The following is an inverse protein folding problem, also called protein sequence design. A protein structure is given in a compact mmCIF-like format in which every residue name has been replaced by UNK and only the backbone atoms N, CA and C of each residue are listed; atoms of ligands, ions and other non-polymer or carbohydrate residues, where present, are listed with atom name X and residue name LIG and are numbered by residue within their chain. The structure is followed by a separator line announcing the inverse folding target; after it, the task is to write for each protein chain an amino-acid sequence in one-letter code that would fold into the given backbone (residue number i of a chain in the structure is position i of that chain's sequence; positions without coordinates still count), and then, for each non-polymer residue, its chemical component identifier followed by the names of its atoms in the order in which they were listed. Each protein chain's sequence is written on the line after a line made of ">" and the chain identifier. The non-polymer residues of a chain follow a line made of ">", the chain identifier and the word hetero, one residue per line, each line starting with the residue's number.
data_IF_847249316288
#
_entry.id   IF_847249316288
#
_cell.length_a   1.000
_cell.length_b   1.000
_cell.length_c   1.000
_cell.angle_alpha   90.00
_cell.angle_beta   90.00
_cell.angle_gamma   90.00
#
_symmetry.space_group_name_H-M   'P 1'
#
loop_
_entity.id
_entity.type
_entity.pdbx_description
1 polymer ?
#
# COMPACT_ATOMS: atom_id res chain seq x y z
N UNK A 1 60.92 -0.77 67.59
CA UNK A 1 59.86 -0.82 68.73
C UNK A 1 58.59 -1.78 67.81
N UNK A 2 58.31 -3.06 68.52
CA UNK A 2 56.93 -3.42 69.15
C UNK A 2 55.80 -3.00 68.38
N UNK A 3 54.49 -3.47 68.02
CA UNK A 3 54.13 -4.85 68.75
C UNK A 3 52.49 -5.12 67.85
N UNK A 4 52.44 -5.99 67.22
CA UNK A 4 50.92 -6.44 67.02
C UNK A 4 49.75 -5.83 67.87
N UNK A 5 48.60 -6.54 67.05
CA UNK A 5 47.04 -6.96 67.75
C UNK A 5 46.65 -6.16 66.75
N UNK A 6 44.85 -6.66 66.80
CA UNK A 6 44.47 -7.79 66.33
C UNK A 6 43.26 -7.47 65.85
N UNK A 7 42.28 -8.71 65.17
CA UNK A 7 41.38 -8.60 64.20
C UNK A 7 40.26 -8.64 65.57
N UNK A 8 39.12 -8.07 65.49
CA UNK A 8 37.97 -8.13 65.85
C UNK A 8 36.75 -7.66 65.25
N UNK A 9 35.66 -9.19 65.17
CA UNK A 9 34.88 -9.42 64.42
C UNK A 9 33.43 -8.53 65.05
N UNK A 10 32.74 -7.84 64.49
CA UNK A 10 31.04 -7.15 65.07
C UNK A 10 30.20 -7.99 63.98
N UNK A 11 29.10 -9.18 64.31
CA UNK A 11 28.27 -9.51 63.90
C UNK A 11 27.12 -8.70 64.64
N UNK A 12 26.18 -7.95 63.75
CA UNK A 12 25.08 -7.83 64.19
C UNK A 12 23.38 -8.22 62.89
N UNK A 13 22.63 -9.05 64.17
CA UNK A 13 21.40 -9.54 63.62
C UNK A 13 20.50 -9.04 63.92
N UNK A 14 19.38 -8.23 62.97
CA UNK A 14 18.17 -8.15 63.02
C UNK A 14 17.45 -8.76 61.94
N UNK A 15 16.49 -8.60 62.92
CA UNK A 15 14.80 -9.95 62.51
C UNK A 15 13.97 -8.86 61.27
N UNK A 16 13.23 -10.27 61.02
CA UNK A 16 12.48 -10.16 59.55
C UNK A 16 10.97 -9.83 59.82
N UNK A 17 10.76 -8.92 58.99
CA UNK A 17 9.09 -9.44 58.54
C UNK A 17 8.35 -10.31 56.75
N UNK A 18 8.10 -11.77 57.13
CA UNK A 18 7.74 -12.47 55.79
C UNK A 18 6.25 -11.36 55.71
N UNK A 19 6.90 -11.17 54.48
CA UNK A 19 5.06 -11.18 53.76
C UNK A 19 4.90 -11.92 52.49
N UNK A 20 4.10 -12.96 52.68
CA UNK A 20 3.51 -13.57 51.73
C UNK A 20 3.55 -13.62 49.88
N UNK A 21 4.25 -14.31 48.88
CA UNK A 21 3.92 -14.51 47.49
C UNK A 21 2.35 -14.53 47.57
N UNK A 22 2.10 -12.92 46.41
CA UNK A 22 0.73 -13.06 46.02
C UNK A 22 1.13 -13.80 44.25
N UNK A 23 1.84 -15.03 43.75
CA UNK A 23 1.56 -14.93 42.14
C UNK A 23 0.48 -14.27 41.62
N UNK A 24 0.95 -13.45 40.62
CA UNK A 24 0.45 -12.52 39.72
C UNK A 24 1.02 -12.74 38.40
N UNK A 25 0.74 -14.30 37.63
CA UNK A 25 0.49 -14.04 36.52
C UNK A 25 0.29 -13.15 35.63
N UNK A 26 1.32 -12.42 35.37
CA UNK A 26 1.38 -11.71 33.97
C UNK A 26 1.13 -12.28 32.98
N UNK A 27 0.50 -11.63 32.14
CA UNK A 27 -0.50 -11.92 30.48
C UNK A 27 1.10 -11.68 29.93
N UNK A 28 1.32 -12.43 29.13
CA UNK A 28 2.35 -12.18 27.93
C UNK A 28 1.55 -11.58 27.27
N UNK A 29 2.20 -10.22 27.04
CA UNK A 29 1.98 -9.32 25.77
C UNK A 29 2.45 -9.72 24.77
N UNK A 30 1.62 -9.28 23.28
CA UNK A 30 2.22 -9.89 22.43
C UNK A 30 2.94 -8.91 21.43
N UNK A 31 4.52 -8.96 21.84
CA UNK A 31 5.25 -7.59 21.22
C UNK A 31 5.17 -8.10 19.59
N UNK A 32 4.50 -7.38 18.83
CA UNK A 32 3.90 -6.93 17.70
C UNK A 32 5.29 -6.89 17.35
N UNK A 33 6.26 -8.12 16.43
CA UNK A 33 7.06 -7.76 15.40
C UNK A 33 7.08 -7.93 14.32
N UNK A 34 7.18 -6.99 13.82
CA UNK A 34 6.70 -6.86 12.02
C UNK A 34 6.90 -7.73 11.74
N UNK A 35 6.66 -8.70 10.75
CA UNK A 35 6.95 -9.85 10.22
C UNK A 35 7.69 -9.52 9.14
N UNK A 36 9.37 -9.03 9.69
CA UNK A 36 10.09 -8.45 7.61
C UNK A 36 10.03 -9.68 7.48
N UNK A 37 9.59 -9.53 6.32
CA UNK A 37 9.43 -10.64 4.97
C UNK A 37 11.08 -10.52 4.35
N UNK A 38 12.28 -10.87 5.00
CA UNK A 38 13.16 -11.34 4.11
C UNK A 38 13.32 -12.23 2.86
N UNK A 39 12.44 -12.14 2.05
CA UNK A 39 12.59 -13.46 1.17
C UNK A 39 10.89 -13.09 0.41
N UNK A 40 10.98 -13.63 -0.76
CA UNK A 40 9.27 -14.09 -1.11
C UNK A 40 8.41 -14.95 -0.17
N UNK A 41 7.77 -14.29 0.27
CA UNK A 41 6.79 -14.99 1.51
C UNK A 41 6.00 -16.25 0.37
N UNK A 42 5.63 -17.32 1.70
CA UNK A 42 4.82 -17.95 0.93
C UNK A 42 3.20 -17.29 0.71
N UNK A 43 2.32 -18.10 -0.57
CA UNK A 43 1.00 -17.29 -0.22
C UNK A 43 0.55 -16.91 0.81
N UNK A 44 0.09 -17.65 1.50
CA UNK A 44 -0.81 -17.61 2.98
C UNK A 44 -0.29 -16.44 4.12
N UNK A 45 1.49 -16.34 3.63
CA UNK A 45 2.23 -15.04 4.40
C UNK A 45 1.74 -13.60 3.82
N UNK A 46 1.90 -13.89 2.38
CA UNK A 46 1.61 -12.56 1.34
C UNK A 46 0.04 -12.52 1.71
N UNK A 47 -1.15 -13.20 2.14
CA UNK A 47 -2.69 -13.03 2.37
C UNK A 47 -2.39 -12.05 3.67
N UNK A 48 -1.72 -12.71 4.57
CA UNK A 48 -1.84 -12.44 6.06
C UNK A 48 -1.06 -10.67 6.02
N UNK A 49 -0.20 -10.37 4.91
CA UNK A 49 0.63 -9.58 5.29
C UNK A 49 -0.35 -8.17 4.26
N UNK A 50 -0.60 -8.36 3.87
CA UNK A 50 -2.25 -7.57 2.74
C UNK A 50 -2.91 -7.46 3.22
N UNK A 51 -3.62 -8.45 4.18
CA UNK A 51 -4.82 -8.08 5.05
C UNK A 51 -4.15 -7.05 6.64
N UNK A 52 -2.96 -7.23 6.89
CA UNK A 52 -1.66 -6.14 7.71
C UNK A 52 -2.27 -4.55 7.23
N UNK A 53 -1.34 -4.80 6.09
CA UNK A 53 -1.07 -3.75 5.76
C UNK A 53 -2.90 -3.11 4.80
N UNK A 54 -3.80 -3.54 4.66
CA UNK A 54 -5.10 -3.00 4.51
C UNK A 54 -5.49 -2.26 6.01
N UNK A 55 -5.06 -3.00 6.99
CA UNK A 55 -5.66 -2.20 8.42
C UNK A 55 -4.97 -0.92 9.06
N UNK A 56 -3.73 -0.72 8.17
CA UNK A 56 -2.93 -0.29 8.86
C UNK A 56 -2.76 1.15 8.98
N UNK A 57 -3.56 1.82 9.46
CA UNK A 57 -3.85 3.20 9.18
C UNK A 57 -2.77 4.62 9.81
N UNK A 58 -1.44 4.19 9.77
CA UNK A 58 -0.56 5.01 10.01
C UNK A 58 -0.29 6.15 9.21
N UNK A 59 0.30 6.60 9.43
CA UNK A 59 0.09 8.38 8.51
C UNK A 59 1.42 8.82 7.99
N UNK A 60 2.43 7.39 8.58
CA UNK A 60 3.93 7.59 8.44
C UNK A 60 4.47 6.49 8.30
N UNK A 61 5.39 6.12 7.56
CA UNK A 61 6.00 4.91 7.70
C UNK A 61 7.13 5.15 8.84
N UNK A 62 7.86 4.43 9.44
CA UNK A 62 9.26 4.27 10.61
C UNK A 62 9.59 5.73 11.16
N UNK A 63 7.97 6.37 11.52
CA UNK A 63 8.48 7.60 12.16
C UNK A 63 8.94 8.50 11.55
N UNK A 64 9.36 8.50 10.19
CA UNK A 64 9.46 9.69 9.64
C UNK A 64 8.66 10.52 8.59
N UNK A 65 8.56 12.01 8.72
CA UNK A 65 8.20 12.86 8.45
C UNK A 65 8.04 12.88 6.94
N UNK A 66 9.04 12.38 6.38
CA UNK A 66 9.49 12.46 4.66
C UNK A 66 8.82 10.82 3.84
N UNK A 67 8.40 10.05 4.77
CA UNK A 67 8.41 8.56 4.40
C UNK A 67 6.22 8.59 4.31
N UNK A 68 6.06 8.99 3.40
CA UNK A 68 4.32 8.75 3.16
C UNK A 68 3.80 7.28 3.66
N UNK A 69 2.67 7.42 4.01
CA UNK A 69 2.29 5.59 4.57
C UNK A 69 2.20 4.33 3.42
N UNK A 70 2.48 5.05 1.96
CA UNK A 70 1.97 4.10 0.97
C UNK A 70 3.45 3.02 1.12
N UNK A 71 4.59 3.69 1.85
CA UNK A 71 5.68 3.12 1.69
C UNK A 71 6.03 1.65 2.23
N UNK A 72 5.02 1.21 3.30
CA UNK A 72 5.29 0.50 4.34
C UNK A 72 3.42 0.27 4.79
N UNK A 73 1.92 0.93 4.26
CA UNK A 73 1.14 0.42 4.53
C UNK A 73 -0.29 0.22 3.16
N UNK A 74 -1.02 -0.92 3.01
CA UNK A 74 -2.15 -0.23 2.08
C UNK A 74 -1.72 -1.35 0.92
N UNK A 75 -2.87 -1.85 -0.03
CA UNK A 75 -2.25 -2.23 -1.38
C UNK A 75 -2.22 -1.73 -2.35
N UNK A 76 -1.16 -1.58 -2.74
CA UNK A 76 -1.22 -0.89 -4.61
C UNK A 76 -1.21 -2.19 -5.36
N UNK A 77 -2.55 -1.98 -6.31
CA UNK A 77 -2.95 -2.71 -6.98
C UNK A 77 -3.18 -2.01 -8.72
N UNK A 78 -2.74 -2.75 -9.36
CA UNK A 78 -3.10 -2.68 -11.18
C UNK A 78 -4.37 -3.48 -11.49
N UNK A 79 -5.06 -2.89 -11.92
CA UNK A 79 -6.17 -4.12 -12.80
C UNK A 79 -5.57 -3.76 -14.11
N UNK A 80 -5.56 -5.41 -14.68
CA UNK A 80 -4.82 -5.97 -16.12
C UNK A 80 -6.21 -6.50 -17.12
N UNK A 81 -5.54 -6.61 -18.24
CA UNK A 81 -5.82 -7.77 -18.87
C UNK A 81 -4.86 -8.66 -19.20
N UNK A 82 -5.05 -9.70 -19.23
CA UNK A 82 -3.74 -10.59 -20.04
C UNK A 82 -4.01 -10.82 -21.28
N UNK A 83 -2.65 -11.04 -21.87
CA UNK A 83 -2.72 -11.13 -23.32
C UNK A 83 -1.61 -12.11 -24.11
N UNK A 84 -1.71 -12.54 -25.25
CA UNK A 84 -0.59 -13.26 -25.77
C UNK A 84 0.41 -12.11 -26.17
N UNK A 85 0.10 -11.27 -26.20
CA UNK A 85 1.06 -9.77 -26.99
C UNK A 85 1.75 -9.07 -26.55
N UNK A 86 1.88 -9.12 -25.06
CA UNK A 86 2.32 -8.37 -23.97
C UNK A 86 2.32 -8.80 -22.37
N UNK A 87 3.25 -8.62 -21.49
CA UNK A 87 3.00 -8.95 -20.38
C UNK A 87 2.46 -8.12 -19.24
N UNK A 88 1.84 -8.44 -18.77
CA UNK A 88 0.81 -7.47 -17.94
C UNK A 88 1.30 -6.86 -16.64
N UNK A 89 2.81 -6.90 -16.59
CA UNK A 89 3.58 -6.19 -15.93
C UNK A 89 4.37 -4.96 -16.91
N UNK A 90 4.24 -5.29 -18.38
CA UNK A 90 4.88 -4.07 -19.35
C UNK A 90 3.79 -2.50 -19.23
N UNK A 91 4.49 -1.75 -18.61
CA UNK A 91 3.67 -0.55 -19.34
C UNK A 91 3.37 -0.18 -20.61
N UNK A 92 2.02 0.63 -21.07
CA UNK A 92 1.74 0.77 -22.42
C UNK A 92 2.62 1.65 -22.69
N UNK A 93 3.02 0.98 -24.11
CA UNK A 93 4.34 2.35 -25.06
C UNK A 93 3.86 3.66 -24.94
N UNK A 94 2.34 3.92 -25.49
CA UNK A 94 1.73 5.02 -25.77
C UNK A 94 1.63 6.08 -24.19
N UNK A 95 2.09 4.94 -23.56
CA UNK A 95 1.48 6.06 -22.39
C UNK A 95 2.63 6.54 -21.27
N UNK A 96 2.33 7.45 -20.66
CA UNK A 96 3.59 8.52 -19.56
C UNK A 96 3.67 7.74 -18.74
N UNK A 97 3.23 7.27 -17.81
CA UNK A 97 3.74 6.43 -16.93
C UNK A 97 2.19 5.19 -16.28
N UNK A 98 2.30 4.50 -15.43
CA UNK A 98 1.34 3.26 -14.93
C UNK A 98 0.56 3.62 -13.54
N UNK A 99 -0.80 3.60 -14.32
CA UNK A 99 -1.88 4.04 -12.80
C UNK A 99 -1.97 2.17 -12.46
N UNK A 100 -2.35 3.03 -10.81
CA UNK A 100 -2.79 1.75 -9.77
C UNK A 100 -3.79 2.20 -8.82
N UNK A 101 -4.27 1.85 -8.02
CA UNK A 101 -5.15 1.76 -6.89
C UNK A 101 -4.47 1.62 -6.19
N UNK A 102 -5.31 1.74 -4.82
CA UNK A 102 -4.34 1.66 -3.50
C UNK A 102 -5.52 1.42 -2.42
N UNK A 103 -5.31 0.39 -1.71
CA UNK A 103 -6.57 0.32 -0.96
C UNK A 103 -6.27 -0.24 0.70
N UNK A 104 -6.85 0.91 1.35
CA UNK A 104 -7.15 0.69 2.53
C UNK A 104 -7.98 0.93 3.50
N UNK A 105 -7.75 0.51 4.63
CA UNK A 105 -9.02 0.73 5.88
C UNK A 105 -10.22 2.23 5.21
N UNK A 106 -9.27 3.23 5.65
CA UNK A 106 -9.67 4.89 5.68
C UNK A 106 -9.95 4.78 4.04
N UNK A 107 -9.74 4.79 2.81
CA UNK A 107 -9.28 4.73 1.60
C UNK A 107 -10.12 3.47 0.81
N UNK A 108 -11.41 3.03 1.01
CA UNK A 108 -12.53 2.27 -0.07
C UNK A 108 -12.61 2.59 -1.59
N UNK A 109 -12.26 1.59 -1.69
CA UNK A 109 -13.55 1.80 -3.08
C UNK A 109 -13.86 0.41 -3.66
N UNK A 110 -15.14 0.46 -4.31
CA UNK A 110 -15.97 -1.08 -4.45
C UNK A 110 -15.81 -1.25 -5.86
N UNK A 111 -15.09 -1.07 -6.54
CA UNK A 111 -14.65 -1.88 -8.06
C UNK A 111 -13.57 -1.39 -8.73
N UNK A 112 -13.09 -1.67 -9.54
CA UNK A 112 -11.97 -1.17 -10.04
C UNK A 112 -12.21 -0.47 -11.61
N UNK A 113 -11.20 -0.37 -12.13
CA UNK A 113 -10.68 1.00 -13.84
C UNK A 113 -11.91 -0.08 -14.83
N UNK A 114 -12.67 0.38 -15.46
CA UNK A 114 -13.21 -0.51 -16.74
C UNK A 114 -13.63 -1.85 -16.19
N UNK A 115 -14.45 -1.86 -14.85
CA UNK A 115 -14.98 -3.25 -14.59
C UNK A 115 -13.89 -4.32 -15.05
N UNK A 116 -12.85 -4.36 -14.56
CA UNK A 116 -11.44 -5.51 -14.50
C UNK A 116 -11.82 -6.24 -13.11
N UNK A 117 -11.24 -7.53 -13.31
CA UNK A 117 -11.43 -8.30 -12.44
C UNK A 117 -10.33 -9.10 -12.18
N UNK A 118 -9.04 -8.90 -12.62
CA UNK A 118 -7.41 -9.04 -11.96
C UNK A 118 -6.89 -7.88 -12.20
N UNK A 119 -5.77 -8.59 -11.64
CA UNK A 119 -4.31 -7.83 -12.21
C UNK A 119 -3.75 -8.24 -11.34
N UNK A 120 -2.19 -6.98 -11.06
CA UNK A 120 -0.94 -7.36 -9.79
C UNK A 120 -1.32 -6.19 -8.48
N UNK A 121 -0.54 -6.86 -7.55
CA UNK A 121 0.11 -6.34 -6.59
C UNK A 121 1.65 -6.06 -6.56
N UNK A 122 1.87 -4.87 -5.95
CA UNK A 122 3.25 -4.39 -5.64
C UNK A 122 3.71 -3.90 -4.28
N UNK A 123 4.84 -5.00 -4.12
CA UNK A 123 5.55 -4.80 -2.47
C UNK A 123 5.40 -3.27 -2.29
N UNK A 124 5.31 -2.47 -1.46
CA UNK A 124 5.37 -1.28 -0.59
C UNK A 124 7.31 -1.56 -0.21
N UNK A 125 7.51 0.11 -1.12
CA UNK A 125 8.81 0.15 -0.81
C UNK A 125 10.14 -0.35 -0.04
N UNK A 126 9.20 0.16 1.50
CA UNK A 126 9.77 -0.79 2.18
C UNK A 126 10.16 -2.04 3.15
N UNK A 127 8.81 -2.85 2.05
CA UNK A 127 9.16 -4.09 2.15
C UNK A 127 9.43 -5.29 1.15
N UNK A 128 9.80 -4.34 -0.23
CA UNK A 128 10.25 -5.19 -1.22
C UNK A 128 10.96 -5.87 -0.86
N UNK A 129 11.65 -7.39 -1.78
CA UNK A 129 12.95 -8.03 -1.50
C UNK A 129 13.79 -7.64 -1.99
N UNK A 130 15.00 -7.93 -1.63
CA UNK A 130 16.59 -7.70 -2.13
C UNK A 130 16.20 -7.64 -3.75
N UNK A 131 16.94 -6.45 -4.55
CA UNK A 131 16.96 -6.87 -5.75
C UNK A 131 15.66 -6.25 -6.31
N UNK A 132 14.80 -5.99 -5.74
CA UNK A 132 13.96 -4.88 -6.29
C UNK A 132 13.87 -3.45 -6.57
N UNK A 133 13.62 -2.70 -7.85
CA UNK A 133 13.81 -1.44 -7.74
C UNK A 133 12.23 -0.78 -6.90
N UNK A 134 12.86 0.16 -6.30
CA UNK A 134 12.05 1.34 -6.31
C UNK A 134 11.05 1.55 -7.10
N UNK A 135 10.07 2.03 -6.93
CA UNK A 135 8.97 2.19 -7.80
C UNK A 135 8.67 3.94 -7.66
N UNK A 136 9.02 4.88 -8.07
CA UNK A 136 8.35 6.52 -8.24
C UNK A 136 7.15 6.99 -8.04
N UNK A 137 6.32 6.80 -6.98
CA UNK A 137 4.74 7.37 -7.14
C UNK A 137 4.51 8.74 -7.26
N UNK A 138 4.34 8.94 -7.87
CA UNK A 138 4.36 10.79 -8.48
C UNK A 138 2.72 11.63 -8.17
N UNK A 139 1.84 10.96 -8.16
CA UNK A 139 0.53 12.07 -7.89
C UNK A 139 -0.41 11.28 -7.06
N UNK A 140 -1.39 11.43 -6.34
CA UNK A 140 -2.02 10.16 -5.95
C UNK A 140 -3.90 11.37 -6.22
N UNK A 141 -4.80 10.81 -7.05
CA UNK A 141 -5.80 11.72 -6.64
C UNK A 141 -6.93 10.41 -6.12
N UNK A 142 -7.56 10.92 -4.97
CA UNK A 142 -8.75 10.31 -4.41
C UNK A 142 -9.82 9.92 -5.07
N UNK A 143 -10.45 9.76 -6.21
CA UNK A 143 -11.15 8.93 -7.52
C UNK A 143 -10.23 9.41 -8.81
N UNK A 144 -10.94 8.36 -9.93
CA UNK A 144 -10.08 8.46 -11.10
C UNK A 144 -9.98 9.58 -11.63
N UNK A 145 -8.30 9.69 -12.11
CA UNK A 145 -8.12 11.12 -12.18
C UNK A 145 -8.08 11.34 -14.07
N UNK A 146 -8.08 10.38 -14.62
CA UNK A 146 -7.84 10.42 -16.58
C UNK A 146 -6.40 10.77 -16.46
N UNK A 147 -5.81 10.15 -15.91
CA UNK A 147 -4.38 10.35 -16.05
C UNK A 147 -3.67 10.36 -17.26
N UNK A 148 -4.55 9.40 -18.35
CA UNK A 148 -3.90 9.41 -19.47
C UNK A 148 -4.44 10.17 -20.59
N UNK A 149 -5.10 11.31 -20.16
CA UNK A 149 -5.39 12.69 -21.24
C UNK A 149 -4.40 14.18 -20.29
N UNK A 150 -3.71 13.54 -19.08
CA UNK A 150 -3.06 14.50 -18.56
C UNK A 150 -1.18 14.68 -18.58
N UNK A 151 -0.95 16.00 -19.36
CA UNK A 151 0.53 16.30 -19.52
C UNK A 151 1.65 15.54 -17.47
N UNK A 152 2.67 15.78 -17.89
CA UNK A 152 3.33 15.03 -16.32
C UNK A 152 3.13 14.37 -15.88
N UNK A 153 3.90 13.09 -16.96
CA UNK A 153 3.53 11.33 -16.38
C UNK A 153 2.32 11.37 -15.97
N UNK A 154 1.14 12.36 -16.62
CA UNK A 154 0.05 12.00 -16.13
C UNK A 154 -0.67 12.90 -15.01
N UNK A 155 0.35 13.85 -14.01
CA UNK A 155 -0.30 14.50 -12.93
C UNK A 155 -0.29 16.25 -13.24
N UNK A 156 -0.69 16.22 -14.16
CA UNK A 156 -0.72 17.35 -14.99
C UNK A 156 -2.10 17.87 -15.05
N UNK A 157 -2.43 19.37 -15.38
CA UNK A 157 -3.59 19.48 -15.44
C UNK A 157 -4.51 18.85 -16.74
N UNK A 158 -5.69 18.18 -16.79
CA UNK A 158 -6.72 17.79 -17.83
C UNK A 158 -7.12 19.22 -18.76
N UNK A 159 -6.91 18.78 -20.09
CA UNK A 159 -6.49 19.96 -20.98
C UNK A 159 -8.39 20.54 -20.95
N UNK A 160 -8.26 21.72 -21.13
CA UNK A 160 -9.64 22.91 -20.91
C UNK A 160 -9.65 22.76 -19.66
N UNK A 161 -9.75 22.12 -18.62
CA UNK A 161 -9.41 21.98 -17.14
C UNK A 161 -8.70 22.23 -16.11
N UNK A 162 -8.68 23.51 -15.97
CA UNK A 162 -8.03 24.67 -15.28
C UNK A 162 -8.02 24.37 -13.48
N UNK A 163 -9.03 24.02 -13.30
CA UNK A 163 -9.36 23.37 -12.20
C UNK A 163 -8.58 21.88 -11.62
N UNK A 164 -8.14 21.25 -12.33
CA UNK A 164 -7.78 19.86 -12.71
C UNK A 164 -6.17 19.91 -12.07
N UNK A 165 -5.82 21.09 -12.22
CA UNK A 165 -3.95 21.38 -11.56
C UNK A 165 -3.79 20.56 -10.64
N UNK A 166 -2.56 20.82 -10.75
CA UNK A 166 -2.15 19.83 -9.15
C UNK A 166 -2.55 20.45 -7.86
N UNK A 167 -3.22 19.87 -6.71
CA UNK A 167 -3.43 20.39 -5.76
C UNK A 167 -3.30 21.28 -5.28
N UNK A 168 -1.75 21.13 -4.82
CA UNK A 168 -0.78 22.16 -4.09
C UNK A 168 -0.77 23.45 -4.91
N UNK A 169 -0.49 23.24 -5.98
CA UNK A 169 -0.76 24.52 -7.07
C UNK A 169 -1.94 25.16 -7.28
N UNK A 170 -2.90 25.17 -6.79
CA UNK A 170 -4.38 25.81 -6.46
C UNK A 170 -4.54 25.83 -4.96
N UNK A 171 -3.43 26.04 -4.01
CA UNK A 171 -3.93 26.18 -2.43
C UNK A 171 -5.17 24.81 -1.91
N UNK A 172 -5.63 23.83 -2.87
CA UNK A 172 -5.86 22.45 -2.12
C UNK A 172 -4.81 21.88 -1.21
N UNK A 173 -4.85 22.22 -0.25
CA UNK A 173 -3.41 21.29 0.62
C UNK A 173 -3.88 20.53 1.88
N UNK A 174 -5.26 20.62 2.18
CA UNK A 174 -6.18 19.91 3.28
C UNK A 174 -7.53 18.79 2.39
N UNK A 175 -7.71 18.10 3.64
CA UNK A 175 -9.18 17.16 2.76
C UNK A 175 -10.59 18.14 2.84
N UNK A 176 -10.33 19.13 3.46
CA UNK A 176 -11.32 20.22 3.32
C UNK A 176 -11.75 20.56 2.23
N UNK A 177 -10.27 21.55 1.87
CA UNK A 177 -9.93 22.11 0.49
C UNK A 177 -10.51 20.55 -0.51
N UNK A 178 -10.33 20.34 -0.24
CA UNK A 178 -10.32 18.67 -1.63
C UNK A 178 -11.88 18.79 -2.05
N UNK A 179 -12.34 18.60 -0.14
CA UNK A 179 -14.09 18.09 -0.61
C UNK A 179 -14.67 19.13 -0.77
N UNK A 180 -14.48 20.65 -0.97
CA UNK A 180 -15.13 21.57 -1.20
C UNK A 180 -14.64 21.69 -2.81
N UNK A 181 -13.45 21.61 -3.36
CA UNK A 181 -13.05 21.26 -4.68
C UNK A 181 -14.23 19.98 -4.87
N UNK A 182 -13.92 18.83 -4.63
CA UNK A 182 -14.72 17.91 -4.97
C UNK A 182 -16.39 18.18 -5.28
N UNK A 183 -17.35 18.89 -4.47
CA UNK A 183 -18.58 19.44 -4.67
C UNK A 183 -18.88 20.62 -5.59
N UNK A 184 -18.16 21.61 -5.61
CA UNK A 184 -17.88 22.41 -6.54
C UNK A 184 -17.84 21.67 -7.89
N UNK A 185 -17.03 20.52 -8.22
CA UNK A 185 -16.78 20.27 -9.63
C UNK A 185 -17.51 18.82 -9.85
N UNK A 186 -18.53 17.85 -9.12
CA UNK A 186 -19.08 17.16 -8.99
C UNK A 186 -19.93 16.30 -10.34
N UNK A 187 -19.32 15.36 -10.45
CA UNK A 187 -19.63 14.72 -11.90
C UNK A 187 -18.70 14.71 -13.22
N UNK A 188 -17.84 15.93 -12.66
CA UNK A 188 -16.91 15.85 -13.77
C UNK A 188 -15.83 15.36 -13.81
N UNK A 189 -15.72 14.11 -14.99
CA UNK A 189 -14.45 13.53 -15.19
C UNK A 189 -13.34 14.28 -15.31
N UNK A 190 -12.42 14.05 -15.11
CA UNK A 190 -10.93 15.31 -15.16
C UNK A 190 -11.24 16.44 -14.79
N UNK A 191 -12.15 16.60 -13.42
CA UNK A 191 -12.21 18.08 -13.03
C UNK A 191 -11.48 17.96 -11.84
N UNK A 192 -11.36 16.96 -11.36
CA UNK A 192 -10.95 16.76 -9.79
C UNK A 192 -9.42 17.09 -10.24
N UNK A 193 -8.53 17.77 -8.90
CA UNK A 193 -6.94 17.90 -8.82
C UNK A 193 -6.25 16.58 -8.41
N UNK A 194 -5.12 15.87 -8.66
CA UNK A 194 -4.09 14.94 -7.77
C UNK A 194 -3.34 15.83 -6.67
N UNK A 195 -2.98 15.31 -5.82
CA UNK A 195 -2.18 15.53 -4.91
C UNK A 195 -0.46 15.04 -5.68
N UNK A 196 0.21 15.87 -5.48
CA UNK A 196 1.95 15.98 -5.92
C UNK A 196 2.31 15.25 -4.75
N UNK A 197 3.06 14.27 -4.73
CA UNK A 197 3.59 13.18 -4.03
C UNK A 197 4.88 12.91 -4.12
N UNK A 198 5.53 13.29 -5.13
CA UNK A 198 7.23 13.41 -5.32
C UNK A 198 8.06 13.39 -4.52
N UNK A 199 8.94 12.32 -4.48
CA UNK A 199 10.28 12.51 -3.83
C UNK A 199 10.85 13.62 -3.32
N UNK A 200 10.53 14.97 -4.28
CA UNK A 200 11.16 15.71 -4.24
C UNK A 200 10.37 16.86 -3.60
N UNK A 201 9.29 16.45 -2.85
CA UNK A 201 8.56 17.27 -2.10
C UNK A 201 9.09 17.37 -0.39
N UNK A 202 9.57 16.00 -0.60
CA UNK A 202 9.99 15.62 0.91
C UNK A 202 8.70 15.40 1.70
N UNK A 203 8.75 15.76 3.46
CA UNK A 203 7.86 16.08 3.88
C UNK A 203 6.11 16.57 3.33
N UNK A 204 6.40 17.67 2.52
CA UNK A 204 5.66 18.12 1.90
C UNK A 204 4.83 17.04 0.81
N UNK A 205 5.21 16.27 0.75
CA UNK A 205 4.86 15.15 -0.51
C UNK A 205 3.57 13.64 0.10
N UNK A 206 4.45 13.81 1.50
CA UNK A 206 3.82 12.69 3.27
C UNK A 206 2.71 13.81 3.74
N UNK A 207 2.66 14.77 3.70
CA UNK A 207 1.38 15.41 4.11
C UNK A 207 0.68 15.63 2.96
N UNK A 208 1.14 16.11 1.75
CA UNK A 208 -0.29 15.95 0.86
C UNK A 208 -0.79 14.70 0.39
N UNK A 209 -0.36 13.52 0.61
CA UNK A 209 -0.63 12.13 0.41
C UNK A 209 -1.49 11.95 1.66
N UNK A 210 -1.38 12.16 2.81
CA UNK A 210 -1.65 11.91 3.77
C UNK A 210 -3.12 13.17 3.76
N UNK A 211 -3.02 14.10 3.41
CA UNK A 211 -4.55 15.30 3.49
C UNK A 211 -5.37 14.28 1.96
N UNK A 212 -4.77 13.55 0.99
CA UNK A 212 -5.54 13.06 -0.15
C UNK A 212 -6.12 11.74 0.58
N UNK A 213 -5.56 10.97 1.07
CA UNK A 213 -6.18 9.86 2.03
C UNK A 213 -7.27 9.92 2.95
N UNK A 214 -7.41 11.20 3.64
CA UNK A 214 -7.87 12.12 4.79
C UNK A 214 -8.96 12.58 3.47
N UNK A 215 -9.16 12.92 2.28
CA UNK A 215 -10.05 13.53 1.34
C UNK A 215 -10.48 12.23 1.08
N UNK A 216 -10.21 11.43 0.40
CA UNK A 216 -10.76 9.84 0.24
C UNK A 216 -12.04 9.25 1.23
N UNK A 217 -11.58 9.36 2.00
CA UNK A 217 -12.18 8.71 3.43
C UNK A 217 -13.75 9.54 3.84
N UNK A 218 -13.61 10.74 3.74
CA UNK A 218 -14.93 12.03 3.41
C UNK A 218 -15.34 11.66 2.60
N UNK A 219 -14.90 11.72 1.04
CA UNK A 219 -15.83 11.53 -0.35
C UNK A 219 -17.83 10.60 0.12
N UNK A 220 -18.50 11.49 -0.41
CA UNK A 220 -19.58 11.02 -0.20
C UNK A 220 -19.81 9.79 -1.09
N UNK A 221 -20.78 9.13 -0.32
CA UNK A 221 -21.26 7.58 -1.33
C UNK A 221 -21.28 7.15 -2.60
N UNK A 222 -21.59 8.33 -3.18
CA UNK A 222 -21.60 8.66 -4.54
C UNK A 222 -20.09 8.56 -5.40
N UNK A 223 -18.87 8.16 -4.59
CA UNK A 223 -17.63 8.21 -5.18
C UNK A 223 -17.46 6.86 -5.15
N UNK A 224 -17.78 6.17 -4.02
CA UNK A 224 -17.59 5.08 -3.62
C UNK A 224 -17.44 4.25 -4.73
N UNK A 225 -18.27 4.20 -5.00
CA UNK A 225 -18.12 3.51 -7.10
C UNK A 225 -16.79 3.43 -7.96
N UNK A 226 -15.99 4.65 -7.53
CA UNK A 226 -14.97 4.63 -8.35
C UNK A 226 -13.46 4.94 -7.82
N UNK A 227 -12.73 4.17 -8.46
CA UNK A 227 -11.61 3.80 -7.65
C UNK A 227 -10.54 4.97 -7.92
N UNK A 228 -9.39 5.37 -6.73
CA UNK A 228 -8.67 6.14 -6.43
C UNK A 228 -7.80 5.75 -7.68
N UNK A 229 -6.62 6.49 -7.15
CA UNK A 229 -5.69 6.66 -8.91
C UNK A 229 -4.16 7.32 -7.90
N UNK A 230 -3.04 6.14 -8.24
CA UNK A 230 -1.40 6.74 -8.29
C UNK A 230 -1.46 6.59 -9.70
N UNK A 231 -0.92 7.46 -9.41
CA UNK A 231 0.14 7.56 -10.90
C UNK A 231 1.84 7.34 -10.52
N UNK A 232 2.14 5.95 -11.44
CA UNK A 232 3.95 5.78 -11.30
C UNK A 232 4.49 6.02 -12.20
N UNK A 233 5.58 6.51 -12.32
CA UNK A 233 6.64 6.86 -13.15
C UNK A 233 6.89 5.27 -13.86
N UNK A 234 6.80 5.62 -15.40
CA UNK A 234 6.91 4.73 -16.31
C UNK A 234 8.62 4.18 -16.42
N UNK A 235 8.19 2.57 -16.09
CA UNK A 235 9.69 1.60 -16.07
C UNK A 235 9.64 1.42 -17.46
N UNK A 236 10.95 0.69 -18.06
CA UNK A 236 11.42 -0.12 -18.95
C UNK A 236 10.59 -1.13 -19.45
N UNK A 237 10.40 -2.08 -20.68
CA UNK A 237 9.80 -2.98 -20.80
C UNK A 237 10.41 -4.27 -20.40
N UNK A 238 9.90 -5.29 -19.97
CA UNK A 238 10.66 -6.75 -19.94
C UNK A 238 11.32 -6.65 -18.69
N UNK A 239 11.15 -6.13 -17.46
CA UNK A 239 12.30 -6.38 -16.33
C UNK A 239 11.40 -6.69 -15.43
N UNK A 240 10.39 -7.57 -15.59
CA UNK A 240 9.88 -8.08 -14.30
C UNK A 240 10.23 -8.98 -13.85
N UNK A 241 12.31 -9.19 -13.47
CA UNK A 241 12.76 -9.92 -12.61
C UNK A 241 13.12 -8.57 -11.31
N UNK A 242 12.99 -7.53 -12.05
CA UNK A 242 13.57 -6.30 -11.31
C UNK A 242 12.61 -5.47 -10.42
N UNK A 243 11.06 -6.02 -10.96
CA UNK A 243 9.55 -4.88 -10.45
C UNK A 243 9.25 -5.71 -9.27
N UNK A 244 9.02 -4.91 -8.25
CA UNK A 244 8.03 -5.22 -6.79
C UNK A 244 7.29 -5.79 -6.90
N UNK A 245 6.91 -6.94 -7.77
CA UNK A 245 5.55 -7.68 -8.02
C UNK A 245 5.29 -8.93 -6.97
N UNK A 246 4.91 -8.41 -6.15
CA UNK A 246 4.20 -8.93 -4.67
C UNK A 246 3.40 -10.84 -5.33
N UNK A 247 2.21 -10.13 -5.67
CA UNK A 247 1.21 -10.94 -6.14
C UNK A 247 0.30 -11.06 -7.38
N UNK A 248 0.02 -11.60 -8.39
CA UNK A 248 -1.25 -11.50 -9.19
C UNK A 248 -2.00 -11.84 -8.24
N UNK A 249 -3.64 -11.45 -8.67
CA UNK A 249 -4.73 -10.87 -7.84
C UNK A 249 -6.06 -11.07 -8.81
N UNK A 250 -7.51 -11.94 -8.50
CA UNK A 250 -8.50 -11.72 -8.93
C UNK A 250 -9.89 -11.47 -7.95
N UNK A 251 -10.88 -10.93 -8.86
CA UNK A 251 -12.40 -10.79 -7.99
C UNK A 251 -13.00 -11.99 -7.73
N UNK A 252 -13.37 -12.19 -8.88
CA UNK A 252 -13.84 -13.54 -9.29
C UNK A 252 -13.80 -14.11 -10.54
N UNK A 253 -14.75 -15.56 -10.75
CA UNK A 253 -14.11 -16.26 -11.80
C UNK A 253 -13.41 -16.30 -13.32
N UNK A 254 -13.95 -14.73 -13.87
CA UNK A 254 -13.53 -14.39 -14.84
C UNK A 254 -12.52 -13.87 -14.49
N UNK A 255 -12.26 -13.19 -13.78
CA UNK A 255 -10.73 -12.61 -13.31
C UNK A 255 -9.77 -13.67 -13.04
N UNK A 256 -10.42 -15.03 -12.24
CA UNK A 256 -9.71 -15.84 -11.95
C UNK A 256 -8.80 -16.62 -13.31
N UNK A 257 -9.19 -16.92 -14.17
CA UNK A 257 -8.51 -17.39 -15.18
C UNK A 257 -7.56 -16.36 -16.21
N UNK A 258 -7.38 -14.89 -15.90
CA UNK A 258 -6.59 -14.12 -16.42
C UNK A 258 -5.21 -14.20 -15.02
N UNK A 259 -5.95 -14.12 -13.88
CA UNK A 259 -4.51 -14.20 -12.93
C UNK A 259 -3.71 -15.61 -13.02
N UNK A 260 -4.21 -16.47 -12.75
CA UNK A 260 -3.71 -18.02 -13.72
C UNK A 260 -3.04 -17.94 -14.93
N UNK A 261 -3.25 -17.38 -15.85
CA UNK A 261 -2.35 -16.94 -16.74
C UNK A 261 -1.37 -15.63 -16.60
N UNK A 262 -1.14 -15.04 -16.08
CA UNK A 262 -0.29 -13.94 -15.53
C UNK A 262 0.64 -14.41 -14.44
N UNK A 263 -0.10 -15.64 -13.76
CA UNK A 263 1.36 -16.34 -12.88
C UNK A 263 2.00 -17.48 -13.36
N UNK A 264 1.60 -18.09 -14.56
CA UNK A 264 2.47 -18.72 -15.79
C UNK A 264 3.15 -18.32 -16.01
N UNK A 265 3.00 -17.05 -16.73
CA UNK A 265 3.64 -16.12 -17.64
C UNK A 265 4.45 -15.34 -16.83
N UNK A 266 4.22 -15.24 -15.71
CA UNK A 266 5.55 -14.54 -15.07
C UNK A 266 6.86 -15.52 -14.23
N UNK A 267 6.05 -16.46 -13.89
CA UNK A 267 7.34 -17.67 -13.28
C UNK A 267 8.10 -17.78 -14.66
N UNK A 268 7.37 -18.33 -16.23
CA UNK A 268 7.94 -18.71 -17.41
C UNK A 268 8.76 -17.53 -17.89
N UNK A 269 8.67 -15.91 -17.82
CA UNK A 269 9.74 -15.08 -18.32
C UNK A 269 10.75 -14.83 -17.07
N UNK A 270 10.51 -15.00 -16.27
CA UNK A 270 11.56 -14.56 -14.86
C UNK A 270 11.60 -15.99 -13.55
N UNK A 271 11.28 -16.63 -13.61
CA UNK A 271 11.85 -18.02 -12.93
C UNK A 271 11.27 -17.40 -11.34
N UNK A 272 10.40 -16.75 -11.09
CA UNK A 272 9.97 -16.12 -10.23
C UNK A 272 8.32 -16.77 -9.76
N UNK A 273 8.42 -17.18 -9.04
CA UNK A 273 6.89 -17.68 -8.01
C UNK A 273 6.54 -16.58 -7.67
N UNK A 274 5.19 -16.29 -8.04
CA UNK A 274 4.52 -15.05 -7.10
C UNK A 274 2.71 -15.83 -7.07
N UNK A 275 2.88 -15.56 -5.57
CA UNK A 275 0.93 -16.21 -5.21
C UNK A 275 -0.28 -15.67 -6.05
N UNK A 276 -1.40 -16.43 -6.51
CA UNK A 276 -2.76 -15.66 -6.33
C UNK A 276 -3.12 -15.65 -5.27
N UNK A 277 -3.53 -14.02 -5.02
CA UNK A 277 -4.46 -13.66 -4.13
C UNK A 277 -5.98 -13.76 -4.57
N UNK A 278 -7.08 -13.55 -3.84
CA UNK A 278 -8.54 -13.46 -4.00
C UNK A 278 -8.79 -11.70 -3.09
N UNK A 279 -9.43 -11.33 -3.64
CA UNK A 279 -9.75 -10.03 -3.29
C UNK A 279 -10.50 -10.05 -3.10
N UNK A 280 -11.99 -9.65 -1.89
CA UNK A 280 -13.08 -9.53 -2.03
C UNK A 280 -13.00 -8.01 -1.65
N UNK A 281 -13.81 -7.57 -2.50
CA UNK A 281 -13.78 -5.55 -2.93
C UNK A 281 -15.14 -5.28 -1.80
N UNK A 282 -14.78 -4.20 -0.91
CA UNK A 282 -15.82 -3.89 -0.25
C UNK A 282 -17.24 -3.02 -0.50
N UNK A 283 -18.64 -4.14 -0.39
CA UNK A 283 -19.85 -3.64 -1.22
C UNK A 283 -20.13 -2.33 -0.35
N UNK A 284 -20.20 -1.78 0.49
CA UNK A 284 -20.33 -0.36 1.22
C UNK A 284 -19.49 0.07 2.15
N UNK A 285 -18.97 1.32 2.12
CA UNK A 285 -17.83 2.13 2.95
C UNK A 285 -17.75 1.21 4.28
N UNK A 286 -18.75 0.57 5.36
CA UNK A 286 -19.11 -0.01 6.48
C UNK A 286 -18.36 -1.70 6.36
N UNK A 287 -18.25 -2.24 5.16
CA UNK A 287 -17.56 -3.84 4.78
C UNK A 287 -15.78 -3.52 4.62
N UNK A 288 -15.01 -4.04 4.86
CA UNK A 288 -14.22 -4.45 4.68
C UNK A 288 -13.07 -5.38 3.75
N UNK A 289 -12.63 -4.81 2.81
CA UNK A 289 -11.68 -5.84 1.67
C UNK A 289 -10.91 -7.26 2.27
N UNK A 290 -11.10 -7.99 1.52
CA UNK A 290 -10.27 -9.14 1.94
C UNK A 290 -9.02 -9.73 1.12
N UNK A 291 -8.57 -10.36 1.30
CA UNK A 291 -7.05 -10.97 0.87
C UNK A 291 -7.37 -12.61 1.28
N UNK A 292 -7.43 -13.33 -0.05
CA UNK A 292 -7.02 -14.58 0.84
C UNK A 292 -6.41 -15.79 -0.49
N UNK A 293 -5.35 -16.43 0.32
CA UNK A 293 -4.65 -17.00 -0.26
C UNK A 293 -5.22 -18.75 -0.49
N UNK A 294 -5.87 -18.62 -2.04
CA UNK A 294 -7.06 -20.15 -2.29
C UNK A 294 -5.71 -21.24 -3.01
N UNK A 295 -5.11 -22.15 -1.91
CA UNK A 295 -4.19 -23.30 -2.77
C UNK A 295 -4.95 -24.06 -3.97
N UNK A 296 -5.96 -24.14 -4.33
CA UNK A 296 -6.93 -24.52 -5.19
C UNK A 296 -6.65 -23.72 -6.48
N UNK A 297 -6.89 -22.73 -6.11
CA UNK A 297 -6.77 -21.50 -7.28
C UNK A 297 -5.56 -21.14 -8.25
N UNK A 298 -4.48 -21.45 -7.11
CA UNK A 298 -3.00 -21.38 -8.31
C UNK A 298 -3.19 -22.19 -9.53
N UNK A 299 -2.81 -21.64 -10.69
CA UNK A 299 -1.69 -22.20 -11.75
C UNK A 299 -0.70 -23.07 -11.63
N UNK A 300 0.06 -22.64 -11.07
CA UNK A 300 1.28 -23.22 -10.58
C UNK A 300 1.72 -23.54 -9.14
N UNK A 301 2.44 -24.61 -8.54
CA UNK A 301 2.74 -24.81 -7.50
C UNK A 301 4.35 -23.64 -7.19
N UNK A 302 4.67 -23.62 -5.95
CA UNK A 302 5.66 -22.62 -5.79
C UNK A 302 6.67 -23.28 -6.03
#
# INVERSE_FOLDING_TARGET
>A
MKRQFCIVLFLLLTAGCATHELDRSTIDEPSGQAVGVQGAGTGPEIAAYLTEAYNNVLTMCRNNPSAPSFLCTGVTLRATQHSTQFHFWNPNPASTGVSFSWLRKDAKFSKLVFGYNNGFILYPDFFKPTGKIALAVLCFFPVDGATDHRPDEGCGQYPNRPNSRPCQSQGITTAAHYIAHFNANAGMYGALCGFDVRDELDERGAVAFTEGVKAQGQLPASAFGTQNEFRVRKWAQNIGQTLPIEAVFYINDTGKVGAQYDQRDFKTQTGIWIPMIKITLPQTAANDARFEFIPADQAISS
#
